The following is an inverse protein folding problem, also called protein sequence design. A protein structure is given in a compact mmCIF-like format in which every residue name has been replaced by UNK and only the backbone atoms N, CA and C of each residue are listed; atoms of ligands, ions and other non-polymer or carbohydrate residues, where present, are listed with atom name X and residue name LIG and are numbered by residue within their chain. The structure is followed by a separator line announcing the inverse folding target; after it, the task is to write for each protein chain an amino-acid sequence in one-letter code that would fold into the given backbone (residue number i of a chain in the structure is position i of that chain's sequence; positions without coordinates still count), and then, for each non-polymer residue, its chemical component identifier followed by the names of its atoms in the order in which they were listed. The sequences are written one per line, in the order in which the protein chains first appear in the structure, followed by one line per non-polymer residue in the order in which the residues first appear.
data_IF_199034192689
#
_entry.id   IF_199034192689
#
_cell.length_a   1.000
_cell.length_b   1.000
_cell.length_c   1.000
_cell.angle_alpha   90.00
_cell.angle_beta   90.00
_cell.angle_gamma   90.00
#
_symmetry.space_group_name_H-M   'P 1'
#
loop_
_entity.id
_entity.type
_entity.pdbx_description
1 polymer ?
#
# COMPACT_ATOMS: atom_id res chain seq x y z
N UNK A 1 5.72 6.01 -10.92
CA UNK A 1 5.77 5.17 -10.62
C UNK A 1 7.47 4.41 -10.04
N UNK A 2 8.05 4.66 -11.05
CA UNK A 2 9.27 4.96 -10.95
C UNK A 2 10.43 4.83 -9.91
N UNK A 3 10.06 5.96 -8.34
CA UNK A 3 10.48 6.29 -7.26
C UNK A 3 9.86 4.64 -6.20
N UNK A 4 8.51 4.30 -6.35
CA UNK A 4 8.03 3.07 -5.56
C UNK A 4 9.15 1.90 -6.13
N UNK A 5 8.90 1.45 -7.21
CA UNK A 5 9.65 0.68 -8.03
C UNK A 5 11.26 0.15 -7.65
N UNK A 6 11.90 1.30 -7.55
CA UNK A 6 13.26 1.55 -6.96
C UNK A 6 13.22 1.10 -5.64
N UNK A 7 12.53 2.08 -4.70
CA UNK A 7 12.01 1.55 -3.14
C UNK A 7 12.20 0.14 -3.22
N UNK A 8 11.16 -1.01 -4.00
CA UNK A 8 11.16 -2.36 -3.40
C UNK A 8 12.60 -3.21 -4.63
N UNK A 9 13.13 -2.77 -5.35
CA UNK A 9 14.62 -2.83 -5.70
C UNK A 9 15.36 -2.84 -4.97
N UNK A 10 15.26 -1.72 -4.23
CA UNK A 10 16.51 -1.68 -3.07
C UNK A 10 16.61 -2.63 -2.25
N UNK A 11 15.03 -2.96 -2.19
CA UNK A 11 14.67 -4.26 -0.86
C UNK A 11 14.96 -5.69 -1.41
N UNK A 12 15.82 -5.68 -2.33
CA UNK A 12 15.73 -6.80 -3.90
C UNK A 12 14.22 -7.45 -3.96
N UNK A 13 13.47 -6.79 -3.89
CA UNK A 13 11.87 -7.39 -4.55
C UNK A 13 11.59 -6.84 -6.01
N UNK A 14 11.74 -7.62 -6.70
CA UNK A 14 11.22 -7.22 -8.05
C UNK A 14 9.70 -7.37 -8.37
N UNK A 15 8.78 -5.95 -9.08
CA UNK A 15 7.71 -5.78 -8.83
C UNK A 15 7.81 -6.59 -9.97
N UNK A 16 6.96 -7.98 -10.42
CA UNK A 16 6.33 -7.88 -11.82
C UNK A 16 5.03 -7.51 -12.06
N UNK A 17 4.19 -7.22 -11.28
CA UNK A 17 2.71 -7.16 -10.93
C UNK A 17 2.11 -6.23 -10.31
N UNK A 18 1.44 -5.52 -10.59
CA UNK A 18 0.39 -4.45 -9.89
C UNK A 18 -1.24 -4.94 -9.85
N UNK A 19 -2.03 -4.87 -8.64
CA UNK A 19 -2.80 -5.57 -8.67
C UNK A 19 -4.08 -4.32 -7.69
N UNK A 20 -5.31 -4.20 -8.54
CA UNK A 20 -5.98 -2.38 -7.53
C UNK A 20 -7.31 -3.20 -7.75
N UNK A 21 -8.42 -2.58 -7.28
CA UNK A 21 -9.96 -2.59 -7.29
C UNK A 21 -10.09 -1.81 -8.94
N UNK A 22 -11.39 -1.33 -9.14
CA UNK A 22 -11.78 -1.24 -10.22
C UNK A 22 -11.88 0.41 -10.21
N UNK A 23 -11.42 1.21 -8.92
CA UNK A 23 -11.48 2.22 -8.88
C UNK A 23 -11.29 3.31 -9.94
N UNK A 24 -11.93 4.61 -10.61
CA UNK A 24 -11.71 5.07 -11.19
C UNK A 24 -10.25 5.82 -11.83
N UNK A 25 -9.34 5.95 -10.45
CA UNK A 25 -8.12 6.70 -10.18
C UNK A 25 -7.73 5.69 -11.05
N UNK A 26 -7.51 4.15 -10.65
CA UNK A 26 -6.58 2.92 -11.30
C UNK A 26 -6.96 2.88 -12.73
N UNK A 27 -8.29 2.64 -12.80
CA UNK A 27 -8.33 3.39 -14.50
C UNK A 27 -8.10 3.70 -15.47
N UNK A 28 -7.69 4.75 -15.13
CA UNK A 28 -6.80 5.63 -15.84
C UNK A 28 -5.96 5.25 -17.05
N UNK A 29 -6.03 5.78 -17.78
CA UNK A 29 -4.79 5.59 -19.07
C UNK A 29 -3.44 6.24 -18.56
N UNK A 30 -3.45 7.25 -17.74
CA UNK A 30 -2.15 7.64 -17.65
C UNK A 30 -1.59 6.65 -16.25
N UNK A 31 -2.19 6.09 -15.48
CA UNK A 31 -1.71 4.97 -14.05
C UNK A 31 -1.50 3.85 -15.20
N UNK A 32 -1.93 3.01 -16.36
CA UNK A 32 -1.54 2.02 -16.95
C UNK A 32 -0.62 1.89 -17.85
N UNK A 33 -0.53 3.30 -18.39
CA UNK A 33 0.79 3.69 -18.98
C UNK A 33 1.89 3.89 -18.33
N UNK A 34 1.94 4.11 -16.69
CA UNK A 34 3.10 4.65 -16.24
C UNK A 34 3.43 3.36 -15.78
N UNK A 35 2.68 2.05 -15.56
CA UNK A 35 3.09 0.98 -14.82
C UNK A 35 3.91 0.12 -16.68
N UNK A 36 2.77 0.11 -17.48
CA UNK A 36 3.28 -0.52 -19.17
C UNK A 36 4.95 -0.32 -19.27
N UNK A 37 5.45 1.14 -19.28
CA UNK A 37 6.56 2.04 -19.12
C UNK A 37 7.83 1.08 -18.28
N UNK A 38 7.53 0.52 -17.16
CA UNK A 38 8.01 -0.18 -16.25
C UNK A 38 8.06 -1.32 -16.55
N UNK A 39 7.14 -2.29 -17.17
CA UNK A 39 7.20 -3.65 -17.60
C UNK A 39 6.15 -4.01 -16.84
N UNK A 40 5.69 -3.19 -15.87
CA UNK A 40 4.56 -3.61 -14.72
C UNK A 40 3.26 -4.00 -15.62
N UNK A 41 2.86 -5.60 -14.82
CA UNK A 41 1.60 -6.01 -15.62
C UNK A 41 0.55 -5.36 -14.47
N UNK A 42 -0.40 -4.44 -14.90
CA UNK A 42 -1.45 -3.81 -14.12
C UNK A 42 -2.71 -5.49 -13.79
N UNK A 43 -3.42 -5.82 -12.53
CA UNK A 43 -4.55 -6.72 -12.63
C UNK A 43 -5.12 -6.35 -11.78
N UNK A 44 -6.89 -6.22 -12.15
CA UNK A 44 -8.18 -5.91 -11.68
C UNK A 44 -8.55 -6.90 -11.00
N UNK A 45 -8.83 -6.72 -9.45
CA UNK A 45 -9.87 -7.26 -8.87
C UNK A 45 -11.06 -7.75 -9.58
N UNK A 46 -11.26 -9.08 -9.25
CA UNK A 46 -12.61 -9.22 -9.87
C UNK A 46 -14.00 -8.10 -9.53
N UNK A 47 -14.87 -8.05 -10.78
CA UNK A 47 -16.19 -7.51 -9.95
C UNK A 47 -16.72 -8.24 -8.82
N UNK A 48 -17.07 -7.40 -7.72
CA UNK A 48 -18.06 -8.00 -6.67
C UNK A 48 -17.03 -8.62 -5.95
N UNK A 49 -15.73 -8.87 -5.70
CA UNK A 49 -15.35 -9.43 -5.53
C UNK A 49 -13.77 -9.28 -4.06
N UNK A 50 -14.60 -8.23 -2.97
CA UNK A 50 -13.82 -7.28 -2.13
C UNK A 50 -13.29 -8.45 -1.08
N UNK A 51 -13.10 -9.34 -0.98
CA UNK A 51 -11.96 -10.22 -0.20
C UNK A 51 -11.24 -10.16 -0.68
N UNK A 52 -10.79 -10.08 -2.65
CA UNK A 52 -9.49 -9.95 -2.54
C UNK A 52 -8.74 -8.27 -2.51
N UNK A 53 -9.36 -7.60 -2.23
CA UNK A 53 -8.77 -6.28 -1.42
C UNK A 53 -8.11 -6.40 0.22
N UNK A 54 -8.65 -7.27 0.52
CA UNK A 54 -8.92 -7.30 2.19
C UNK A 54 -7.40 -7.00 3.18
N UNK A 55 -6.30 -7.38 2.08
CA UNK A 55 -4.95 -6.94 2.52
C UNK A 55 -4.80 -5.10 2.84
N UNK A 56 -5.31 -4.68 2.04
CA UNK A 56 -5.21 -2.70 1.60
C UNK A 56 -6.35 -2.39 2.28
N UNK A 57 -7.51 -2.71 2.51
CA UNK A 57 -8.54 -2.66 3.56
C UNK A 57 -8.24 -2.80 4.94
N UNK A 58 -7.32 -3.86 5.51
CA UNK A 58 -6.96 -3.61 6.73
C UNK A 58 -5.67 -2.65 6.90
N UNK A 59 -4.81 -2.91 5.89
CA UNK A 59 -4.15 -1.83 6.29
C UNK A 59 -4.60 -0.26 6.50
N UNK A 60 -5.56 -0.25 5.56
CA UNK A 60 -6.01 1.32 5.52
C UNK A 60 -7.21 1.54 7.14
N UNK A 61 -7.65 0.37 7.56
CA UNK A 61 -8.85 0.26 8.35
C UNK A 61 -7.69 0.90 9.91
N UNK A 62 -6.26 -0.05 10.13
CA UNK A 62 -5.21 0.18 10.68
C UNK A 62 -5.21 1.76 10.70
N UNK A 63 -4.16 2.23 9.54
CA UNK A 63 -4.31 3.38 9.56
C UNK A 63 -5.19 4.83 9.90
N UNK A 64 -6.85 4.38 9.72
CA UNK A 64 -7.64 5.32 10.27
C UNK A 64 -7.40 5.33 11.58
N UNK A 65 -7.95 4.11 12.47
CA UNK A 65 -8.00 3.75 13.62
C UNK A 65 -6.40 4.45 14.44
N UNK A 66 -5.36 4.29 13.93
CA UNK A 66 -4.34 4.46 14.64
C UNK A 66 -3.59 6.09 14.61
N UNK A 67 -3.70 6.48 13.12
CA UNK A 67 -2.88 7.49 12.67
C UNK A 67 -4.11 8.88 12.67
N UNK A 68 -5.09 8.44 11.76
CA UNK A 68 -6.16 9.48 12.10
C UNK A 68 -6.86 9.77 12.62
N UNK A 69 -7.51 8.74 13.29
CA UNK A 69 -8.36 9.53 14.50
C UNK A 69 -7.78 8.84 15.75
N UNK A 70 -6.67 8.37 15.86
CA UNK A 70 -6.07 7.96 17.19
C UNK A 70 -5.47 8.96 18.21
N UNK A 71 -5.52 9.94 17.56
CA UNK A 71 -5.04 11.51 18.55
C UNK A 71 -5.82 12.69 17.77
N UNK A 72 -5.97 14.07 18.70
CA UNK A 72 -6.30 14.72 18.32
C UNK A 72 -5.15 15.75 17.25
N UNK A 73 -5.63 16.50 16.14
CA UNK A 73 -4.64 17.07 15.41
C UNK A 73 -5.25 18.86 15.27
N UNK A 74 -3.80 19.46 15.30
CA UNK A 74 -4.17 21.02 14.91
C UNK A 74 -3.54 21.32 14.24
N UNK A 75 -3.51 20.78 13.06
CA UNK A 75 -3.63 21.08 11.59
C UNK A 75 -3.43 19.84 10.80
N UNK A 76 -4.41 20.01 9.38
CA UNK A 76 -4.00 18.75 8.39
C UNK A 76 -2.57 18.79 7.73
N UNK A 77 -2.03 19.91 7.60
CA UNK A 77 0.05 19.76 7.75
C UNK A 77 0.85 19.03 8.49
N UNK A 78 0.47 19.20 9.98
CA UNK A 78 0.71 18.49 11.08
C UNK A 78 0.02 16.98 11.06
N UNK A 79 -0.77 16.60 10.68
CA UNK A 79 -1.03 15.58 10.61
C UNK A 79 -0.69 14.27 9.28
N UNK A 80 -0.63 15.24 7.89
CA UNK A 80 0.70 14.52 7.14
C UNK A 80 1.45 14.49 7.34
N UNK A 81 2.48 15.61 7.39
CA UNK A 81 3.90 15.47 7.93
C UNK A 81 3.92 14.04 8.63
N UNK A 82 3.55 13.94 9.75
CA UNK A 82 3.76 12.42 10.55
C UNK A 82 3.28 11.01 9.88
N UNK A 83 2.68 10.94 9.10
CA UNK A 83 2.20 9.93 8.18
C UNK A 83 3.28 9.05 7.44
N UNK A 84 4.72 9.76 7.47
CA UNK A 84 5.26 8.84 6.44
C UNK A 84 6.29 7.64 8.21
N UNK A 85 6.34 8.25 9.15
CA UNK A 85 6.67 7.88 10.24
C UNK A 85 5.74 6.90 10.77
N UNK A 86 4.63 7.10 10.39
CA UNK A 86 3.70 5.78 11.02
C UNK A 86 3.63 4.77 9.49
N UNK A 87 3.65 4.64 8.38
CA UNK A 87 4.06 4.23 7.46
C UNK A 87 5.44 3.17 7.82
N UNK A 88 6.26 4.17 8.39
CA UNK A 88 7.70 2.92 8.45
C UNK A 88 7.81 2.23 9.96
N UNK A 89 7.04 3.09 10.45
CA UNK A 89 6.55 2.10 11.99
C UNK A 89 5.86 0.85 11.42
N UNK A 90 4.85 0.95 10.50
CA UNK A 90 3.67 -0.09 10.42
C UNK A 90 4.30 -1.01 9.77
N UNK A 91 5.54 -0.95 8.58
CA UNK A 91 6.11 -1.80 7.78
C UNK A 91 7.65 -2.57 8.52
N UNK A 92 8.42 -1.78 9.14
CA UNK A 92 9.33 -2.28 10.16
C UNK A 92 9.35 -2.71 11.16
N UNK A 93 8.51 -1.85 12.24
CA UNK A 93 8.11 -1.99 13.74
C UNK A 93 7.03 -2.77 14.03
N UNK A 94 6.09 -2.67 13.45
CA UNK A 94 4.77 -2.80 14.05
C UNK A 94 4.52 -4.81 14.44
N UNK A 95 4.21 -5.07 14.86
CA UNK A 95 4.27 -6.77 14.91
C UNK A 95 2.91 -7.28 14.60
N UNK A 96 2.78 -8.08 13.53
CA UNK A 96 1.28 -8.31 12.89
C UNK A 96 1.25 -9.94 13.01
N UNK A 97 -0.09 -10.20 13.65
CA UNK A 97 -0.59 -11.13 14.10
C UNK A 97 -0.70 -12.69 12.43
N UNK A 98 -0.92 -12.00 11.45
CA UNK A 98 -0.66 -12.96 10.23
C UNK A 98 0.57 -13.17 9.97
N UNK A 99 1.79 -12.72 10.79
CA UNK A 99 3.28 -12.78 10.46
C UNK A 99 3.82 -13.23 11.83
N UNK A 100 2.73 -13.98 12.50
CA UNK A 100 3.42 -14.73 14.26
C UNK A 100 3.73 -13.68 14.73
N UNK A 101 3.58 -12.80 14.89
CA UNK A 101 4.06 -11.77 15.57
C UNK A 101 5.33 -10.62 15.16
N UNK A 102 5.72 -11.25 13.68
CA UNK A 102 6.83 -10.11 13.38
C UNK A 102 6.41 -9.25 12.74
N UNK A 103 7.15 -8.36 12.09
CA UNK A 103 6.98 -6.64 11.38
C UNK A 103 6.47 -7.40 10.53
N UNK A 104 6.06 -6.69 9.45
CA UNK A 104 5.84 -6.93 8.20
C UNK A 104 6.86 -6.99 7.02
N UNK A 105 8.08 -6.44 7.46
CA UNK A 105 8.96 -6.47 6.39
C UNK A 105 10.18 -7.78 6.82
N UNK A 106 10.58 -8.16 8.40
CA UNK A 106 11.02 -9.28 8.61
C UNK A 106 10.52 -10.63 8.29
N UNK A 107 9.20 -10.34 8.25
CA UNK A 107 8.21 -11.74 8.09
C UNK A 107 8.44 -12.16 6.57
N UNK A 108 8.20 -11.11 5.48
CA UNK A 108 9.03 -11.18 4.05
C UNK A 108 10.09 -11.42 3.85
N UNK A 109 11.63 -11.54 4.56
CA UNK A 109 12.79 -11.55 4.45
C UNK A 109 12.47 -13.36 4.71
N UNK A 110 11.46 -13.73 5.71
CA UNK A 110 11.91 -15.11 6.16
C UNK A 110 11.38 -16.35 4.98
N UNK A 111 10.04 -15.77 4.11
CA UNK A 111 9.83 -16.55 3.40
C UNK A 111 10.19 -16.23 2.25
N UNK A 112 11.39 -17.61 2.04
CA UNK A 112 11.77 -18.08 0.79
C UNK A 112 10.76 -18.93 -0.42
N UNK A 113 9.82 -18.19 -0.84
CA UNK A 113 8.92 -18.31 -1.62
C UNK A 113 8.37 -17.55 -2.42
N UNK A 114 8.58 -17.98 -3.88
CA UNK A 114 8.02 -17.03 -5.04
C UNK A 114 6.46 -17.44 -4.89
N UNK A 115 5.82 -15.80 -4.21
CA UNK A 115 4.78 -15.81 -4.02
C UNK A 115 4.18 -14.83 -5.42
N UNK A 116 3.55 -15.88 -6.63
CA UNK A 116 3.17 -14.85 -7.44
C UNK A 116 2.30 -13.75 -6.70
N UNK A 117 2.32 -12.05 -7.56
CA UNK A 117 1.18 -11.24 -7.30
C UNK A 117 1.42 -11.13 -5.71
N UNK A 118 2.55 -10.30 -5.59
CA UNK A 118 2.67 -9.03 -4.20
C UNK A 118 1.76 -7.38 -4.76
N UNK A 119 0.33 -7.61 -4.41
CA UNK A 119 -0.44 -6.77 -4.56
C UNK A 119 0.80 -5.48 -3.40
N UNK A 120 1.07 -4.81 -4.59
CA UNK A 120 1.75 -3.88 -4.56
C UNK A 120 0.67 -2.37 -3.88
N UNK A 121 0.74 -2.43 -2.76
CA UNK A 121 -0.21 -1.16 -1.92
C UNK A 121 0.47 0.14 -2.55
N UNK A 122 0.39 0.46 -3.36
CA UNK A 122 0.02 2.03 -4.66
C UNK A 122 -0.64 2.61 -3.69
N UNK A 123 -0.30 3.29 -2.42
CA UNK A 123 -1.06 4.36 -2.36
C UNK A 123 -1.50 5.53 -2.93
N UNK A 124 -2.25 5.76 -3.15
CA UNK A 124 -3.16 6.88 -3.89
C UNK A 124 -4.31 7.32 -2.58
N UNK A 125 -3.39 8.39 -1.94
CA UNK A 125 -3.88 9.23 -0.55
C UNK A 125 -4.67 10.26 -2.02
N UNK A 126 -6.20 10.01 -1.28
CA UNK A 126 -7.18 11.18 -2.31
C UNK A 126 -7.11 12.36 -1.32
N UNK A 127 -6.86 12.98 -2.12
CA UNK A 127 -6.59 14.60 -1.49
C UNK A 127 -7.83 15.06 -1.84
N UNK A 128 -9.02 14.23 -1.53
CA UNK A 128 -9.94 14.99 -1.95
C UNK A 128 -11.32 14.82 -0.71
N UNK A 129 -11.07 15.33 0.15
CA UNK A 129 -12.01 14.83 1.01
C UNK A 129 -11.95 15.77 2.38
N UNK A 130 -11.40 16.93 2.21
CA UNK A 130 -11.06 17.87 2.79
C UNK A 130 -12.38 19.35 2.39
N UNK A 131 -13.47 18.80 2.39
CA UNK A 131 -15.02 19.77 2.92
C UNK A 131 -15.35 19.62 4.23
N UNK A 132 -14.60 21.25 5.18
CA UNK A 132 -15.14 21.45 5.79
C UNK A 132 -14.22 22.66 5.85
#
# INVERSE_FOLDING_TARGET
MRRRLSFFACLGVAVERVMTDNGGCYRSREFNAALAAEGVRHIYTRPYSPWQNGKVERMNRTLALEWQYGRAWDSEAGKASTLPAFIEHYNWGRPHSACGGAAAHAAHRRRKQPFGTQQLVIHAFRKSSISM
#
